data_IF_085238052666
#
_entry.id   IF_085238052666
#
_cell.length_a   1.000
_cell.length_b   1.000
_cell.length_c   1.000
_cell.angle_alpha   90.00
_cell.angle_beta   90.00
_cell.angle_gamma   90.00
#
_symmetry.space_group_name_H-M   'P 1'
#
loop_
_entity.id
_entity.type
_entity.pdbx_description
1 polymer ?
#
# COMPACT_ATOMS: atom_id res chain seq x y z
N UNK A 1 -6.94 -14.97 5.41
CA UNK A 1 -7.07 -14.03 6.47
C UNK A 1 -6.83 -12.78 5.98
N UNK A 2 -8.11 -12.22 5.66
CA UNK A 2 -7.42 -10.72 5.06
C UNK A 2 -7.30 -9.77 5.93
N UNK A 3 -6.57 -8.58 5.52
CA UNK A 3 -6.98 -7.59 6.90
C UNK A 3 -6.84 -5.76 5.78
N UNK A 4 -7.88 -4.84 6.21
CA UNK A 4 -7.89 -3.93 5.55
C UNK A 4 -7.54 -2.80 6.34
N UNK A 5 -6.63 -1.93 5.73
CA UNK A 5 -6.13 -0.72 6.62
C UNK A 5 -6.85 0.86 5.80
N UNK A 6 -7.44 1.09 6.39
CA UNK A 6 -7.57 2.69 5.73
C UNK A 6 -7.05 3.99 6.11
N UNK A 7 -6.17 4.45 5.24
CA UNK A 7 -5.81 6.07 5.74
C UNK A 7 -6.94 7.36 4.85
N UNK A 8 -7.44 8.02 5.94
CA UNK A 8 -7.82 9.80 5.37
C UNK A 8 -7.13 10.50 5.81
N UNK A 9 -6.79 11.21 4.63
CA UNK A 9 -6.12 12.46 4.85
C UNK A 9 -4.90 11.96 5.12
N UNK A 10 -3.86 11.42 3.77
CA UNK A 10 -2.70 11.00 3.65
C UNK A 10 -1.98 12.17 3.23
N UNK A 11 -0.20 11.92 3.81
CA UNK A 11 0.27 13.12 3.30
C UNK A 11 0.80 12.73 1.55
N UNK A 12 0.48 13.29 0.86
CA UNK A 12 0.00 13.34 -0.41
C UNK A 12 1.47 13.12 -1.50
N UNK A 13 3.03 13.26 -0.45
CA UNK A 13 4.27 12.34 -1.02
C UNK A 13 4.01 10.83 -1.03
N UNK A 14 3.33 10.38 -0.25
CA UNK A 14 2.80 9.05 -0.14
C UNK A 14 2.27 8.47 -1.71
N UNK A 15 2.18 8.97 -2.60
CA UNK A 15 1.95 8.56 -3.79
C UNK A 15 3.08 8.52 -4.81
N UNK A 16 3.95 8.84 -4.54
CA UNK A 16 5.51 8.54 -5.04
C UNK A 16 5.76 7.15 -5.23
N UNK A 17 5.17 6.55 -4.18
CA UNK A 17 5.49 4.93 -4.36
C UNK A 17 4.63 3.89 -3.27
N UNK A 18 3.47 3.27 -3.92
CA UNK A 18 3.28 2.24 -3.30
C UNK A 18 3.52 1.79 -1.68
N UNK A 19 4.62 1.54 -1.77
CA UNK A 19 5.66 0.81 -0.66
C UNK A 19 5.39 1.66 0.62
N UNK A 20 5.06 2.84 0.42
CA UNK A 20 4.84 3.86 1.77
C UNK A 20 3.74 3.48 2.42
N UNK A 21 2.34 2.96 1.68
CA UNK A 21 1.19 2.41 2.36
C UNK A 21 1.76 1.63 3.35
N UNK A 22 2.53 0.27 2.19
CA UNK A 22 2.30 -0.60 2.60
C UNK A 22 3.25 -1.13 3.88
N UNK A 23 4.51 -0.37 4.11
CA UNK A 23 5.49 -0.07 5.09
C UNK A 23 4.02 0.31 6.34
N UNK A 24 3.62 1.35 5.49
CA UNK A 24 2.66 2.58 6.97
C UNK A 24 1.51 0.94 7.45
N UNK A 25 1.03 0.67 6.40
CA UNK A 25 0.16 -0.29 7.21
C UNK A 25 0.63 -1.86 7.80
N UNK A 26 2.14 -1.62 7.58
CA UNK A 26 2.64 -3.31 8.58
C UNK A 26 3.37 -2.43 9.40
N UNK A 27 4.01 -1.50 9.60
CA UNK A 27 4.20 -0.05 11.09
C UNK A 27 3.08 -0.83 11.91
N UNK A 28 1.76 -0.28 11.08
CA UNK A 28 0.18 -0.12 12.08
C UNK A 28 -0.19 -1.64 13.03
N UNK A 29 0.24 -2.11 12.58
CA UNK A 29 0.19 -3.75 12.81
C UNK A 29 1.08 -4.20 13.66
N UNK A 30 2.15 -3.83 13.67
CA UNK A 30 2.96 -4.06 14.74
C UNK A 30 4.14 -4.51 14.03
N UNK A 31 4.16 -4.64 12.72
CA UNK A 31 5.46 -5.74 11.87
C UNK A 31 6.53 -4.38 12.02
N UNK A 32 7.72 -4.61 12.32
CA UNK A 32 9.45 -4.07 11.67
C UNK A 32 9.28 -4.53 10.40
N UNK A 33 9.60 -3.02 9.82
CA UNK A 33 9.78 -2.20 8.56
C UNK A 33 10.85 -1.74 8.11
N UNK A 34 11.95 -1.73 9.32
CA UNK A 34 13.52 -1.55 8.77
C UNK A 34 14.34 -1.61 7.75
N UNK A 35 14.47 -3.37 7.50
CA UNK A 35 14.61 -4.02 6.36
C UNK A 35 13.88 -4.22 5.74
N UNK A 36 12.71 -3.79 5.64
CA UNK A 36 11.48 -4.16 4.30
C UNK A 36 11.84 -3.97 2.57
N UNK A 37 12.81 -4.71 1.76
CA UNK A 37 12.83 -4.63 0.42
C UNK A 37 11.77 -5.33 -0.67
N UNK A 38 11.28 -4.12 -1.25
CA UNK A 38 10.10 -4.33 -2.18
C UNK A 38 10.88 -4.48 -3.17
N UNK A 39 10.59 -6.10 -3.64
CA UNK A 39 11.27 -6.39 -5.18
C UNK A 39 10.04 -5.89 -5.77
N UNK A 40 10.98 -5.08 -7.37
CA UNK A 40 10.41 -4.27 -8.11
C UNK A 40 9.46 -5.84 -9.17
N UNK A 41 10.15 -7.06 -9.58
CA UNK A 41 9.82 -7.87 -10.19
C UNK A 41 8.36 -8.64 -9.19
N UNK A 42 8.25 -7.99 -8.14
CA UNK A 42 6.76 -8.64 -7.04
C UNK A 42 5.84 -7.60 -7.41
N UNK A 43 6.43 -6.66 -8.09
CA UNK A 43 5.41 -5.26 -7.92
C UNK A 43 4.70 -4.66 -9.14
N UNK A 44 3.18 -4.82 -9.13
CA UNK A 44 2.90 -4.18 -10.77
C UNK A 44 2.03 -2.71 -9.97
N UNK A 45 2.61 -1.52 -10.69
CA UNK A 45 1.98 -0.30 -10.07
C UNK A 45 1.55 0.18 -11.12
N UNK A 46 0.31 1.17 -10.75
CA UNK A 46 -0.27 2.00 -12.28
C UNK A 46 -0.61 3.32 -11.23
N UNK A 47 -0.30 3.72 -12.45
CA UNK A 47 -0.65 5.68 -11.74
C UNK A 47 -0.93 6.43 -12.70
N UNK A 48 -2.68 7.03 -12.51
CA UNK A 48 -3.41 7.69 -13.72
C UNK A 48 -3.77 8.94 -12.70
N UNK A 49 -2.96 9.86 -13.31
CA UNK A 49 -3.02 11.38 -12.75
C UNK A 49 -2.69 11.37 -11.28
N UNK A 50 -3.87 11.85 -10.48
CA UNK A 50 -3.68 11.81 -8.73
C UNK A 50 -4.39 10.49 -8.16
N UNK A 51 -4.06 9.06 -9.01
CA UNK A 51 -5.23 7.76 -8.48
C UNK A 51 -3.39 6.96 -8.36
N UNK A 52 -3.52 5.94 -7.95
CA UNK A 52 -2.23 5.13 -7.45
C UNK A 52 -2.88 3.67 -7.07
N UNK A 53 -2.49 2.82 -8.47
CA UNK A 53 -2.80 1.51 -7.43
C UNK A 53 -1.66 0.77 -7.99
N UNK A 54 -2.10 -0.40 -6.65
CA UNK A 54 -0.30 -1.21 -6.93
C UNK A 54 -0.88 -2.59 -6.38
N UNK A 55 -0.34 -3.55 -6.61
CA UNK A 55 0.10 -5.12 -6.31
C UNK A 55 1.14 -5.65 -5.87
N UNK A 56 1.23 -5.92 -4.66
CA UNK A 56 2.42 -6.30 -4.14
C UNK A 56 2.40 -7.70 -3.93
N UNK A 57 3.19 -8.83 -4.75
CA UNK A 57 3.18 -10.12 -3.91
C UNK A 57 4.62 -10.60 -3.37
N UNK A 58 4.10 -10.61 -1.93
CA UNK A 58 5.34 -10.99 -1.00
C UNK A 58 5.20 -12.55 -0.51
N UNK A 59 6.55 -12.61 0.35
CA UNK A 59 6.16 -14.26 0.56
C UNK A 59 5.42 -14.76 1.53
N UNK A 60 4.53 -13.90 2.35
CA UNK A 60 3.33 -14.16 3.36
C UNK A 60 2.10 -14.26 2.49
N UNK A 61 2.16 -13.36 1.54
CA UNK A 61 1.03 -12.66 1.02
C UNK A 61 0.60 -12.11 -0.02
N UNK A 62 -0.32 -11.21 -0.37
CA UNK A 62 -0.21 -9.78 -1.59
C UNK A 62 -0.64 -8.68 -0.52
N UNK A 63 -0.09 -7.90 -1.06
CA UNK A 63 -0.89 -6.56 -0.64
C UNK A 63 -1.25 -5.73 -1.63
N UNK A 64 -2.33 -5.37 -2.00
CA UNK A 64 -3.12 -4.45 -3.10
C UNK A 64 -3.28 -2.93 -2.55
N UNK A 65 -2.71 -2.04 -3.46
CA UNK A 65 -3.19 -0.15 -2.49
C UNK A 65 -4.05 0.19 -3.70
N UNK A 66 -4.72 1.01 -3.22
CA UNK A 66 -5.59 2.03 -3.96
C UNK A 66 -5.71 3.26 -3.46
N UNK A 67 -5.05 4.40 -4.03
CA UNK A 67 -4.67 5.60 -2.93
C UNK A 67 -5.63 6.37 -4.06
N UNK A 68 -6.10 7.42 -3.71
CA UNK A 68 -6.58 8.40 -4.95
C UNK A 68 -6.45 10.41 -3.82
N UNK A 69 -5.97 11.10 -4.97
CA UNK A 69 -5.44 12.13 -4.34
C UNK A 69 -7.01 13.57 -4.96
N UNK A 70 -7.76 12.78 -5.75
CA UNK A 70 -8.65 13.45 -6.47
C UNK A 70 -10.11 13.35 -5.47
N UNK A 71 -10.37 12.98 -4.68
CA UNK A 71 -11.33 13.32 -3.43
C UNK A 71 -10.55 13.93 -2.33
N UNK A 72 -11.19 15.17 -1.73
CA UNK A 72 -10.66 15.44 -0.12
C UNK A 72 -11.76 15.09 0.69
N UNK A 73 -10.79 14.34 2.05
CA UNK A 73 -9.55 14.17 2.00
C UNK A 73 -9.10 13.27 1.33
N UNK A 74 -7.69 13.13 0.76
CA UNK A 74 -7.48 12.20 0.19
C UNK A 74 -7.69 10.75 1.22
N UNK A 75 -7.89 9.69 0.01
CA UNK A 75 -7.87 8.60 0.90
C UNK A 75 -6.90 7.41 0.11
N UNK A 76 -6.75 6.45 0.77
CA UNK A 76 -6.06 5.19 0.73
C UNK A 76 -6.49 4.18 0.96
N UNK A 77 -6.44 2.92 0.25
CA UNK A 77 -6.83 1.63 1.31
C UNK A 77 -5.77 0.27 1.31
N UNK A 78 -5.30 0.22 1.93
CA UNK A 78 -4.12 -0.85 1.74
C UNK A 78 -5.31 -2.22 2.36
N UNK A 79 -5.07 -3.42 0.99
CA UNK A 79 -5.91 -4.73 1.55
C UNK A 79 -4.26 -5.68 1.44
N UNK A 80 -3.99 -6.60 2.60
CA UNK A 80 -2.89 -7.51 2.90
C UNK A 80 -4.48 -9.04 2.71
N UNK A 81 -3.85 -9.75 1.83
CA UNK A 81 -4.17 -11.34 2.05
C UNK A 81 -3.26 -11.90 2.04
N UNK A 82 -3.33 -12.67 3.25
CA UNK A 82 -2.20 -14.22 3.45
C UNK A 82 -2.33 -15.19 2.08
N UNK A 83 -1.30 -15.59 1.88
CA UNK A 83 -1.65 -17.10 1.36
C UNK A 83 -1.99 -18.02 1.97
N UNK A 84 -2.81 -18.91 1.23
CA UNK A 84 -2.90 -21.02 2.22
C UNK A 84 -1.65 -21.00 2.97
#
# INVERSE_FOLDING_TARGET
MTYTKEWIDYDSKWNDSCTHFIKAAMAADGCDTTDVYFSPVRLTEITSGSELMCIYKGTEGIYQVMASQMAEPHRAVVIFSRWD
#
